data_IF_836127485033
#
_entry.id   IF_836127485033
#
_cell.length_a   1.000
_cell.length_b   1.000
_cell.length_c   1.000
_cell.angle_alpha   90.00
_cell.angle_beta   90.00
_cell.angle_gamma   90.00
#
_symmetry.space_group_name_H-M   'P 1'
#
loop_
_entity.id
_entity.type
_entity.pdbx_description
1 polymer ?
#
# COMPACT_ATOMS: atom_id res chain seq x y z
N UNK A 1 2.51 -10.85 -7.79
CA UNK A 1 3.12 -11.59 -7.31
C UNK A 1 3.89 -12.95 -8.01
N UNK A 2 4.68 -13.96 -8.13
CA UNK A 2 5.30 -15.04 -9.15
C UNK A 2 4.43 -16.23 -8.98
N UNK A 3 3.48 -16.35 -8.19
CA UNK A 3 2.87 -18.12 -8.08
C UNK A 3 1.51 -17.99 -8.65
N UNK A 4 0.43 -17.41 -8.25
CA UNK A 4 -1.24 -17.55 -8.53
C UNK A 4 -1.56 -16.18 -9.04
N UNK A 5 -2.98 -16.38 -9.48
CA UNK A 5 -3.85 -15.49 -9.65
C UNK A 5 -4.24 -15.60 -7.91
N UNK A 6 -4.48 -14.46 -7.18
CA UNK A 6 -5.13 -13.86 -5.76
C UNK A 6 -6.31 -13.71 -5.62
N UNK A 7 -7.60 -14.34 -5.36
CA UNK A 7 -8.68 -14.27 -5.41
C UNK A 7 -9.87 -14.19 -4.30
N UNK A 8 -8.88 -15.10 -3.10
CA UNK A 8 -9.49 -15.38 -2.71
C UNK A 8 -8.37 -15.51 -1.17
N UNK A 9 -8.93 -15.09 0.74
CA UNK A 9 -7.43 -15.19 1.60
C UNK A 9 -6.80 -16.96 1.22
N UNK A 10 -7.44 -17.62 0.97
CA UNK A 10 -6.78 -18.18 1.19
C UNK A 10 -5.96 -18.67 0.01
N UNK A 11 -5.78 -17.98 -1.12
CA UNK A 11 -5.04 -18.12 -2.37
C UNK A 11 -3.06 -17.01 -1.90
N UNK A 12 -3.49 -16.76 -0.46
CA UNK A 12 -2.42 -16.13 -0.12
C UNK A 12 -1.66 -16.97 0.97
N UNK A 13 -2.00 -17.95 1.55
CA UNK A 13 -1.34 -19.40 2.32
C UNK A 13 -0.24 -19.77 1.40
N UNK A 14 0.95 -19.67 2.68
CA UNK A 14 2.24 -19.87 2.18
C UNK A 14 2.79 -18.96 1.45
N UNK A 15 2.33 -17.80 0.44
CA UNK A 15 2.62 -17.34 -0.33
C UNK A 15 4.21 -16.08 0.87
N UNK A 16 5.13 -15.98 0.10
CA UNK A 16 6.04 -15.31 0.90
C UNK A 16 6.11 -14.00 0.51
N UNK A 17 5.28 -12.94 0.93
CA UNK A 17 5.23 -11.62 0.52
C UNK A 17 6.27 -10.42 1.41
N UNK A 18 7.15 -9.98 0.61
CA UNK A 18 7.29 -8.79 1.33
C UNK A 18 6.75 -7.49 1.36
N UNK A 19 6.62 -6.79 2.76
CA UNK A 19 5.94 -6.03 2.99
C UNK A 19 6.55 -4.56 3.55
N UNK A 20 6.39 -3.65 3.94
CA UNK A 20 6.61 -2.43 4.09
C UNK A 20 7.12 -2.82 5.54
N UNK A 21 7.64 -1.94 6.37
CA UNK A 21 7.71 -1.48 8.07
C UNK A 21 6.65 -1.52 8.70
N UNK A 22 5.31 -2.30 8.54
CA UNK A 22 4.63 -1.56 9.66
C UNK A 22 4.03 -3.51 9.95
N UNK A 23 3.73 -3.08 11.79
CA UNK A 23 3.57 -4.16 12.12
C UNK A 23 1.86 -4.89 11.87
N UNK A 24 1.08 -3.54 11.80
CA UNK A 24 -0.24 -3.90 11.21
C UNK A 24 -0.13 -4.79 9.78
N UNK A 25 0.43 -4.00 8.50
CA UNK A 25 0.87 -4.84 7.49
C UNK A 25 0.90 -6.70 7.63
N UNK A 26 1.79 -6.79 8.51
CA UNK A 26 2.37 -7.93 9.15
C UNK A 26 1.70 -8.71 9.25
N UNK A 27 0.81 -8.31 10.61
CA UNK A 27 -0.18 -9.17 11.32
C UNK A 27 -1.35 -9.37 10.20
N UNK A 28 -1.93 -8.60 9.32
CA UNK A 28 -2.64 -8.97 8.43
C UNK A 28 -2.23 -9.90 7.70
N UNK A 29 -1.13 -9.86 6.97
CA UNK A 29 -0.06 -10.51 5.96
C UNK A 29 -0.55 -11.91 6.47
N UNK A 30 -0.05 -12.06 7.71
CA UNK A 30 0.23 -13.33 8.85
C UNK A 30 -1.50 -14.08 8.57
N UNK A 31 -2.57 -13.14 9.14
CA UNK A 31 -3.76 -14.08 9.39
C UNK A 31 -4.16 -14.12 7.83
N UNK A 32 -4.01 -13.66 6.87
CA UNK A 32 -4.28 -14.32 5.76
C UNK A 32 -3.67 -15.63 5.36
N UNK A 33 -2.15 -15.74 5.94
CA UNK A 33 -1.74 -17.11 5.83
C UNK A 33 -0.38 -17.28 5.08
N UNK A 34 0.13 -16.21 4.93
CA UNK A 34 1.04 -15.68 4.18
C UNK A 34 2.39 -15.36 5.13
N UNK A 35 3.71 -15.71 4.18
CA UNK A 35 4.94 -15.49 4.92
C UNK A 35 5.29 -14.42 4.89
N UNK A 36 4.68 -13.11 5.41
CA UNK A 36 5.71 -12.12 5.31
C UNK A 36 7.07 -11.47 5.99
N UNK A 37 7.82 -10.88 5.26
CA UNK A 37 8.82 -10.26 5.29
C UNK A 37 8.84 -9.08 5.35
N UNK A 38 9.48 -8.05 6.20
CA UNK A 38 9.78 -6.43 6.45
C UNK A 38 11.08 -6.77 5.48
N UNK A 39 11.13 -5.86 4.48
CA UNK A 39 12.49 -5.34 3.71
C UNK A 39 12.14 -3.92 3.42
N UNK A 40 13.65 -3.70 3.38
CA UNK A 40 13.90 -2.38 2.28
C UNK A 40 13.19 -2.19 0.92
N UNK A 41 12.42 -1.08 0.43
CA UNK A 41 11.70 -1.09 -1.01
C UNK A 41 12.86 -1.34 -2.14
N UNK A 42 14.18 -0.96 -1.67
CA UNK A 42 15.45 -0.80 -2.93
C UNK A 42 15.95 -2.32 -3.04
N UNK A 43 16.21 -3.19 -2.03
CA UNK A 43 16.07 -4.75 -2.23
C UNK A 43 14.99 -5.97 -2.48
N UNK A 44 13.72 -5.02 -2.82
CA UNK A 44 12.73 -5.87 -3.09
C UNK A 44 12.73 -6.02 -4.21
N UNK A 45 13.21 -5.70 -5.86
CA UNK A 45 13.26 -6.13 -6.89
C UNK A 45 14.07 -7.75 -7.08
N UNK A 46 15.50 -7.17 -6.27
CA UNK A 46 16.14 -8.40 -6.33
C UNK A 46 15.82 -9.54 -5.80
N UNK A 47 14.77 -9.48 -4.57
CA UNK A 47 14.49 -10.32 -3.85
C UNK A 47 13.40 -11.10 -4.53
N UNK A 48 12.41 -10.32 -5.36
CA UNK A 48 11.78 -11.33 -6.35
C UNK A 48 12.37 -11.71 -7.49
N UNK A 49 13.54 -11.17 -8.18
CA UNK A 49 13.90 -12.15 -8.72
C UNK A 49 14.55 -13.10 -8.63
N UNK A 50 15.11 -13.33 -7.59
CA UNK A 50 15.95 -14.42 -6.90
C UNK A 50 14.43 -15.38 -6.17
N UNK A 51 13.28 -15.41 -6.25
CA UNK A 51 12.60 -15.67 -5.23
C UNK A 51 12.56 -16.04 -3.95
N UNK A 52 13.77 -14.48 -3.48
CA UNK A 52 13.60 -14.98 -1.64
C UNK A 52 12.28 -14.60 -1.71
N UNK A 53 11.62 -13.62 -1.54
CA UNK A 53 9.88 -13.13 -1.77
C UNK A 53 9.25 -13.35 -3.15
N UNK A 54 8.22 -14.12 -2.90
CA UNK A 54 7.22 -13.87 -4.11
C UNK A 54 6.17 -13.31 -4.38
N UNK A 55 5.91 -12.55 -4.23
CA UNK A 55 5.22 -10.79 -4.12
C UNK A 55 5.17 -10.13 -2.96
N UNK A 56 4.68 -8.70 -3.69
CA UNK A 56 4.99 -7.63 -2.70
C UNK A 56 3.17 -7.06 -3.07
N UNK A 57 3.07 -5.60 -2.10
CA UNK A 57 2.17 -4.91 -2.20
C UNK A 57 2.70 -3.80 -2.68
N UNK A 58 2.40 -2.36 -3.95
CA UNK A 58 2.07 -1.15 -3.90
C UNK A 58 1.72 -0.59 -4.40
N UNK A 59 1.15 0.60 -5.00
CA UNK A 59 0.41 1.25 -6.30
C UNK A 59 1.11 1.00 -7.06
N UNK A 60 0.19 1.02 -8.42
CA UNK A 60 0.77 0.79 -9.68
C UNK A 60 1.86 1.25 -10.29
N UNK A 61 1.70 2.75 -9.68
CA UNK A 61 2.92 3.64 -10.75
C UNK A 61 4.09 3.27 -9.60
N UNK A 62 4.12 3.29 -8.57
CA UNK A 62 5.57 2.38 -7.57
C UNK A 62 5.75 0.97 -8.00
N UNK A 63 5.18 0.53 -8.52
CA UNK A 63 5.87 -0.94 -9.16
C UNK A 63 6.11 -0.66 -10.57
N UNK A 64 5.58 -0.06 -11.41
CA UNK A 64 6.45 0.38 -12.48
C UNK A 64 7.11 1.11 -12.17
N UNK A 65 7.76 2.43 -11.67
CA UNK A 65 8.86 2.66 -11.50
C UNK A 65 10.03 2.01 -11.27
N UNK A 66 9.22 0.85 -10.47
CA UNK A 66 10.93 -0.17 -10.26
C UNK A 66 10.85 -1.06 -10.90
N UNK A 67 10.12 -1.10 -11.76
CA UNK A 67 10.38 -2.26 -12.99
C UNK A 67 9.84 -3.23 -12.34
N UNK A 68 9.11 -3.93 -11.38
CA UNK A 68 8.65 -5.28 -10.54
C UNK A 68 7.81 -6.35 -11.76
N UNK A 69 6.94 -5.64 -12.48
CA UNK A 69 6.49 -6.61 -13.29
C UNK A 69 7.24 -7.29 -14.46
N UNK A 70 8.33 -7.05 -14.57
CA UNK A 70 9.06 -7.65 -14.89
C UNK A 70 9.46 -9.04 -14.49
N UNK A 71 9.30 -9.66 -13.51
CA UNK A 71 9.65 -10.24 -12.36
C UNK A 71 8.05 -11.07 -11.83
N UNK A 72 6.97 -10.53 -11.80
CA UNK A 72 5.79 -10.45 -11.14
C UNK A 72 4.36 -10.45 -12.39
N UNK A 73 4.23 -12.22 -12.67
CA UNK A 73 3.41 -12.59 -13.68
C UNK A 73 1.56 -12.25 -13.37
N UNK A 74 1.74 -12.25 -11.58
CA UNK A 74 0.65 -12.10 -11.37
C UNK A 74 0.29 -10.59 -10.91
N UNK A 75 -1.13 -10.05 -10.81
CA UNK A 75 -1.10 -8.76 -10.37
C UNK A 75 -2.56 -8.77 -9.81
N UNK A 76 -3.18 -8.24 -8.67
CA UNK A 76 -4.21 -8.15 -7.69
C UNK A 76 -4.79 -7.27 -7.48
N UNK A 77 -5.59 -6.58 -7.88
CA UNK A 77 -6.24 -5.35 -7.99
C UNK A 77 -7.47 -5.36 -6.92
N UNK A 78 -7.08 -5.32 -5.14
CA UNK A 78 -7.91 -5.32 -4.54
C UNK A 78 -8.43 -4.00 -4.05
N UNK A 79 -7.54 -2.82 -4.33
CA UNK A 79 -7.91 -2.00 -2.89
C UNK A 79 -7.87 -1.99 -1.52
N UNK A 80 -7.20 -3.21 -0.91
CA UNK A 80 -7.29 -3.11 0.21
C UNK A 80 -6.50 -2.34 1.20
N UNK A 81 -5.58 -1.58 0.67
CA UNK A 81 -4.56 -0.35 1.44
C UNK A 81 -4.53 0.90 0.94
N UNK A 82 -5.19 1.55 1.46
CA UNK A 82 -5.18 3.04 1.27
C UNK A 82 -3.81 3.74 1.84
N UNK A 83 -3.03 3.85 0.57
CA UNK A 83 -1.56 4.83 1.20
C UNK A 83 -1.50 6.09 1.03
N UNK A 84 -1.00 6.78 2.33
CA UNK A 84 -0.81 8.33 2.23
C UNK A 84 0.54 8.44 2.64
N UNK A 85 0.59 9.63 2.01
CA UNK A 85 2.27 10.16 1.60
C UNK A 85 2.06 11.35 1.53
N UNK A 86 2.92 11.63 2.67
CA UNK A 86 3.30 13.31 3.25
C UNK A 86 4.06 14.07 3.11
N UNK A 87 3.81 14.97 2.19
CA UNK A 87 4.70 16.03 1.51
C UNK A 87 4.96 17.14 2.77
N UNK A 88 6.80 16.58 3.03
CA UNK A 88 6.88 17.66 4.06
C UNK A 88 8.50 18.34 4.02
N UNK A 89 8.18 19.53 4.68
CA UNK A 89 9.81 20.14 5.02
C UNK A 89 10.36 20.49 6.13
N UNK A 90 11.34 20.64 6.08
CA UNK A 90 12.33 20.59 7.54
C UNK A 90 11.54 22.01 7.65
N UNK A 91 11.08 22.24 9.34
CA UNK A 91 10.84 23.51 9.75
C UNK A 91 11.61 24.42 10.24
N UNK A 92 13.08 24.24 10.70
CA UNK A 92 13.95 25.19 10.48
C UNK A 92 14.19 26.08 9.28
N UNK A 93 13.98 25.17 7.93
CA UNK A 93 14.25 25.33 6.58
C UNK A 93 13.17 26.28 6.15
N UNK A 94 12.11 26.09 6.81
CA UNK A 94 10.88 26.39 5.99
C UNK A 94 10.86 28.10 6.79
N UNK A 95 11.13 28.00 8.12
CA UNK A 95 10.78 29.07 9.20
C UNK A 95 12.26 30.28 8.41
N UNK A 96 13.64 30.00 7.85
CA UNK A 96 14.15 30.52 7.52
C UNK A 96 14.22 31.35 6.14
N UNK A 97 13.14 31.04 5.55
CA UNK A 97 12.35 32.21 4.08
C UNK A 97 11.52 32.82 4.69
N UNK A 98 11.41 33.42 3.82
CA UNK A 98 10.57 35.13 3.94
C UNK A 98 9.09 34.97 3.65
N UNK A 99 8.29 35.70 4.15
CA UNK A 99 7.02 35.19 4.13
C UNK A 99 6.67 34.87 2.34
N UNK A 100 7.23 35.86 1.43
CA UNK A 100 6.58 35.70 0.26
C UNK A 100 7.02 34.07 -0.33
N UNK A 101 8.59 33.73 -0.03
CA UNK A 101 9.26 32.46 -0.41
C UNK A 101 8.33 31.50 0.36
N UNK A 102 7.65 31.50 1.38
CA UNK A 102 6.76 30.72 1.60
C UNK A 102 5.33 30.90 1.90
N UNK A 103 5.23 31.78 1.27
CA UNK A 103 3.91 31.49 0.28
C UNK A 103 4.09 30.38 -1.28
N UNK A 104 5.17 30.67 -1.85
CA UNK A 104 5.53 30.09 -3.08
C UNK A 104 5.45 28.81 -2.93
N UNK A 105 6.56 28.39 -1.75
CA UNK A 105 6.59 26.91 -1.70
C UNK A 105 5.32 26.16 -0.91
N UNK A 106 4.63 26.98 -0.13
CA UNK A 106 3.46 26.04 0.23
C UNK A 106 2.19 26.10 -1.26
N UNK A 107 2.07 27.26 -2.10
CA UNK A 107 1.35 27.26 -3.41
C UNK A 107 1.69 26.12 -4.43
N UNK A 108 3.34 26.08 -4.26
CA UNK A 108 3.56 24.84 -5.02
C UNK A 108 3.77 23.48 -4.69
N UNK A 109 3.31 23.30 -3.01
CA UNK A 109 3.43 22.12 -2.26
C UNK A 109 1.71 21.90 -2.95
N UNK A 110 0.49 22.53 -2.27
CA UNK A 110 -0.35 22.17 -2.93
C UNK A 110 -0.99 21.59 -4.40
N UNK A 111 0.02 22.53 -5.47
CA UNK A 111 -0.14 21.70 -6.95
C UNK A 111 0.15 20.33 -7.17
N UNK A 112 1.63 20.61 -6.39
CA UNK A 112 2.40 19.31 -6.69
C UNK A 112 1.42 17.99 -5.56
N UNK A 113 0.56 18.04 -5.04
CA UNK A 113 -0.15 17.18 -4.30
C UNK A 113 -1.16 16.65 -4.82
N UNK A 114 -1.80 18.08 -5.42
CA UNK A 114 -3.49 17.83 -6.42
C UNK A 114 -2.77 17.25 -7.67
N UNK A 115 -1.51 17.66 -8.59
CA UNK A 115 -0.94 16.80 -9.47
C UNK A 115 -0.73 15.84 -9.48
N UNK A 116 -0.09 15.22 -8.28
CA UNK A 116 0.23 13.83 -7.52
C UNK A 116 -1.46 12.51 -7.98
N UNK A 117 -2.37 13.59 -7.07
CA UNK A 117 -3.67 12.98 -6.53
C UNK A 117 -3.93 12.34 -8.57
N UNK A 118 -3.70 13.29 -9.06
CA UNK A 118 -4.63 13.58 -10.89
C UNK A 118 -3.75 12.19 -11.39
N UNK A 119 -2.36 12.03 -11.81
CA UNK A 119 -1.63 11.02 -12.23
C UNK A 119 -1.65 9.83 -11.36
N UNK A 120 -2.08 9.48 -10.36
CA UNK A 120 -2.28 7.99 -9.47
C UNK A 120 -3.25 7.77 -9.87
N UNK A 121 -4.38 8.39 -10.00
CA UNK A 121 -6.26 8.00 -10.34
C UNK A 121 -6.30 7.55 -11.44
N UNK A 122 -5.32 8.77 -12.79
CA UNK A 122 -5.45 8.65 -14.53
C UNK A 122 -4.43 7.54 -15.00
N UNK A 123 -4.02 7.37 -14.12
CA UNK A 123 -2.66 6.18 -15.10
C UNK A 123 -3.19 4.75 -14.69
N UNK A 124 -3.68 4.31 -13.89
CA UNK A 124 -3.55 2.77 -13.79
C UNK A 124 -4.03 2.10 -14.86
N UNK A 125 -5.25 2.45 -15.68
CA UNK A 125 -5.49 1.56 -17.06
C UNK A 125 -4.39 2.22 -18.29
N UNK A 126 -3.54 2.86 -18.12
CA UNK A 126 -2.54 2.65 -19.49
C UNK A 126 -1.76 1.66 -18.67
N UNK A 127 -0.90 1.85 -17.46
CA UNK A 127 0.09 0.79 -16.83
C UNK A 127 -0.43 -0.46 -17.19
N UNK A 128 -1.69 -1.21 -16.40
CA UNK A 128 -2.52 -2.63 -17.09
C UNK A 128 -2.18 -2.75 -18.27
N UNK A 129 -2.94 -2.04 -19.51
CA UNK A 129 -2.75 -1.92 -20.77
C UNK A 129 -1.40 -2.19 -21.22
N UNK A 130 0.27 -1.56 -20.75
CA UNK A 130 1.14 -1.87 -20.91
C UNK A 130 1.92 -2.86 -20.18
N UNK A 131 1.51 -3.35 -19.28
CA UNK A 131 1.93 -5.15 -18.86
C UNK A 131 1.66 -5.98 -19.24
N UNK A 132 -0.04 -5.99 -19.41
CA UNK A 132 -0.89 -7.06 -20.42
C UNK A 132 -0.02 -7.16 -21.63
N UNK A 133 0.43 -6.78 -22.17
CA UNK A 133 1.22 -6.68 -23.47
C UNK A 133 2.44 -6.65 -23.79
N UNK A 134 3.12 -5.93 -22.71
CA UNK A 134 5.02 -6.11 -23.14
C UNK A 134 5.00 -7.19 -22.16
N UNK A 135 4.35 -7.63 -21.25
CA UNK A 135 5.16 -8.10 -20.19
C UNK A 135 4.45 -9.20 -19.42
N UNK A 136 3.14 -9.38 -20.08
CA UNK A 136 2.46 -10.70 -20.11
C UNK A 136 1.55 -10.59 -18.53
N UNK A 137 1.24 -9.74 -17.96
CA UNK A 137 1.17 -9.85 -16.25
C UNK A 137 -0.49 -10.18 -16.79
N UNK A 138 -0.93 -11.15 -16.11
CA UNK A 138 -2.66 -11.55 -15.77
C UNK A 138 -2.74 -10.25 -14.56
N UNK A 139 -4.20 -9.60 -14.58
CA UNK A 139 -4.73 -8.70 -13.55
C UNK A 139 -5.63 -9.98 -13.39
N UNK A 140 -5.99 -9.83 -11.94
CA UNK A 140 -7.32 -10.18 -11.15
C UNK A 140 -7.84 -8.97 -10.55
N UNK A 141 -9.25 -8.81 -10.87
CA UNK A 141 -9.70 -7.45 -10.97
C UNK A 141 -10.45 -7.50 -9.56
N UNK A 142 -10.90 -6.99 -9.11
CA UNK A 142 -11.79 -6.79 -7.81
C UNK A 142 -12.98 -7.29 -7.84
N UNK A 143 -13.99 -7.21 -8.49
CA UNK A 143 -14.77 -7.86 -9.00
C UNK A 143 -14.96 -9.38 -9.29
N UNK A 144 -13.55 -9.74 -9.39
CA UNK A 144 -13.14 -11.47 -9.58
C UNK A 144 -12.88 -11.84 -8.52
N UNK A 145 -12.73 -11.58 -7.06
CA UNK A 145 -12.13 -11.74 -5.93
C UNK A 145 -13.60 -11.94 -4.62
N UNK A 146 -12.89 -12.75 -3.95
CA UNK A 146 -13.48 -12.85 -2.89
C UNK A 146 -13.34 -11.68 -1.64
N UNK A 147 -13.90 -10.63 -1.80
CA UNK A 147 -12.93 -9.80 -0.84
C UNK A 147 -13.17 -10.29 0.71
N UNK A 148 -14.95 -10.73 0.59
CA UNK A 148 -15.55 -11.02 2.08
C UNK A 148 -14.31 -11.87 2.63
N UNK A 149 -13.99 -13.05 1.88
CA UNK A 149 -13.08 -14.00 2.46
C UNK A 149 -11.33 -13.27 3.33
N UNK A 150 -11.32 -12.21 2.43
CA UNK A 150 -9.99 -11.45 3.20
C UNK A 150 -10.33 -10.39 4.53
N UNK A 151 -11.75 -10.06 4.20
CA UNK A 151 -12.02 -9.30 5.60
C UNK A 151 -12.13 -9.86 6.76
N UNK A 152 -13.01 -11.26 6.81
CA UNK A 152 -13.22 -12.36 7.45
C UNK A 152 -11.64 -12.89 8.01
N UNK A 153 -10.52 -12.67 7.27
CA UNK A 153 -9.30 -13.30 7.83
C UNK A 153 -8.76 -12.59 9.37
N UNK A 154 -9.11 -11.13 8.72
CA UNK A 154 -8.81 -9.90 9.57
C UNK A 154 -9.39 -9.45 10.56
N UNK A 155 -10.13 -10.06 10.91
CA UNK A 155 -11.64 -9.92 11.86
C UNK A 155 -10.61 -9.78 13.35
N UNK A 156 -11.69 -8.57 13.87
CA UNK A 156 -10.49 -8.20 15.49
C UNK A 156 -9.04 -7.61 14.96
N UNK A 157 -8.89 -7.10 13.85
CA UNK A 157 -7.57 -6.42 13.50
C UNK A 157 -7.24 -5.47 13.96
N UNK A 158 -8.47 -4.40 14.31
CA UNK A 158 -8.63 -3.36 15.07
C UNK A 158 -8.32 -3.07 16.79
N UNK A 159 -8.75 -4.28 17.50
CA UNK A 159 -8.48 -4.52 18.67
C UNK A 159 -6.87 -5.12 19.14
N UNK A 160 -6.74 -5.67 18.21
CA UNK A 160 -5.22 -5.83 18.03
C UNK A 160 -3.93 -4.69 17.70
N UNK A 161 -4.27 -3.59 16.76
CA UNK A 161 -3.80 -2.76 16.50
C UNK A 161 -4.19 -1.98 17.99
N UNK A 162 -5.18 -1.60 18.47
CA UNK A 162 -5.03 -0.44 19.46
C UNK A 162 -3.79 -1.25 20.53
N UNK A 163 -3.74 -2.40 21.28
CA UNK A 163 -3.58 -3.06 21.99
C UNK A 163 -1.94 -3.14 21.61
N UNK A 164 -1.09 -3.19 20.41
CA UNK A 164 -0.18 -2.85 19.97
C UNK A 164 0.11 -1.67 20.51
N UNK A 165 -0.49 -0.53 19.76
CA UNK A 165 0.25 0.59 20.10
C UNK A 165 0.02 1.44 21.61
N UNK A 166 -1.34 0.77 22.53
CA UNK A 166 -0.90 0.51 23.84
C UNK A 166 0.39 0.21 24.24
N UNK A 167 0.94 -0.87 23.50
CA UNK A 167 2.20 -1.39 23.92
C UNK A 167 3.79 -0.51 24.02
N UNK A 168 3.39 0.04 23.12
CA UNK A 168 3.99 1.07 22.23
C UNK A 168 4.44 2.28 23.60
N UNK A 169 3.46 3.01 24.17
CA UNK A 169 3.07 4.01 24.61
C UNK A 169 1.87 4.69 24.10
N UNK A 170 1.25 4.70 23.69
CA UNK A 170 0.12 5.50 23.19
C UNK A 170 -1.19 5.08 23.67
N UNK A 171 -1.06 5.68 24.86
CA UNK A 171 -2.45 5.92 25.52
C UNK A 171 -3.53 6.04 24.79
N UNK A 172 -4.02 6.97 23.72
CA UNK A 172 -5.57 7.39 23.27
C UNK A 172 -5.14 6.32 21.69
N UNK A 173 -4.56 5.24 21.31
CA UNK A 173 -4.75 4.40 20.62
C UNK A 173 -6.50 4.00 20.28
N UNK A 174 -7.15 3.76 21.16
CA UNK A 174 -8.54 3.83 21.00
C UNK A 174 -8.93 5.01 20.07
N UNK A 175 -9.18 5.86 20.83
CA UNK A 175 -9.67 7.04 19.81
C UNK A 175 -8.75 7.48 18.54
N UNK A 176 -7.55 6.92 18.48
CA UNK A 176 -7.01 7.11 16.99
C UNK A 176 -7.24 6.14 16.35
N UNK A 177 -7.78 4.75 16.73
CA UNK A 177 -8.25 4.09 15.70
C UNK A 177 -9.92 4.12 15.45
N UNK A 178 -10.49 4.67 16.33
CA UNK A 178 -11.56 5.06 16.22
C UNK A 178 -12.10 6.34 14.78
N UNK A 179 -11.15 7.08 15.12
CA UNK A 179 -11.13 8.45 13.81
C UNK A 179 -11.37 7.80 12.59
N UNK A 180 -10.10 6.36 12.12
CA UNK A 180 -10.47 6.00 11.12
C UNK A 180 -11.37 5.01 10.48
N UNK A 181 -11.89 4.74 11.28
CA UNK A 181 -12.93 3.42 11.71
C UNK A 181 -14.59 4.14 11.71
N UNK A 182 -14.40 5.24 12.00
CA UNK A 182 -15.71 5.86 11.75
C UNK A 182 -16.25 6.70 10.85
N UNK A 183 -15.09 7.47 10.70
CA UNK A 183 -15.10 8.45 9.32
C UNK A 183 -15.03 7.43 7.87
N UNK A 184 -14.65 6.02 8.03
CA UNK A 184 -14.26 5.33 6.77
C UNK A 184 -15.83 4.99 5.99
N UNK A 185 -16.83 4.91 7.08
CA UNK A 185 -18.41 5.03 6.23
C UNK A 185 -18.89 5.94 5.58
N UNK A 186 -18.56 7.60 5.80
CA UNK A 186 -19.22 8.58 5.11
C UNK A 186 -19.23 9.76 3.95
N UNK A 187 -17.93 8.67 3.59
CA UNK A 187 -16.88 9.75 2.48
C UNK A 187 -17.47 9.36 1.10
N UNK A 188 -17.75 7.87 0.68
CA UNK A 188 -17.58 7.57 -0.33
C UNK A 188 -18.84 7.79 -1.40
N UNK A 189 -19.25 8.90 -1.63
CA UNK A 189 -19.89 9.84 -2.83
C UNK A 189 -19.10 10.12 -3.82
#
# INVERSE_FOLDING_TARGET
>A
NSKNEVKTGDDMKNLKVRVAGSNLLMECYKRWGADATNMNWSETYTALQQNTVEGEENPLPAIDAASVQEVQPYCSMWDAIYDCLFFCINQDIYDSLTPEQQQVVDEAGQKAVEYERYINRSGDEEIMSRWGKSNGVTFTKKEDMDIDSFKKAVDGIDDWFVNELKSEGYDDAQDLVDLFTEDSVDTVE
#
